data_IF_661676834154
#
_entry.id   IF_661676834154
#
_cell.length_a   1.000
_cell.length_b   1.000
_cell.length_c   1.000
_cell.angle_alpha   90.00
_cell.angle_beta   90.00
_cell.angle_gamma   90.00
#
_symmetry.space_group_name_H-M   'P 1'
#
loop_
_entity.id
_entity.type
_entity.pdbx_description
1 polymer ?
#
# COMPACT_ATOMS: atom_id res chain seq x y z
N UNK A 1 -6.55 -12.40 1.31
CA UNK A 1 -8.02 -12.28 1.72
C UNK A 1 -8.19 -11.08 3.24
N UNK A 2 -7.11 -11.32 3.63
CA UNK A 2 -7.47 -10.42 4.91
C UNK A 2 -6.37 -9.22 5.52
N UNK A 3 -6.29 -8.26 5.39
CA UNK A 3 -4.62 -7.37 5.28
C UNK A 3 -4.92 -7.27 7.16
N UNK A 4 -4.42 -7.10 7.79
CA UNK A 4 -4.09 -6.56 8.96
C UNK A 4 -4.52 -7.99 10.05
N UNK A 5 -4.38 -9.11 9.66
CA UNK A 5 -4.54 -10.20 10.63
C UNK A 5 -4.96 -9.89 12.15
N UNK A 6 -3.38 -9.52 12.78
CA UNK A 6 -3.24 -9.10 13.89
C UNK A 6 -4.21 -7.78 14.26
N UNK A 7 -4.73 -6.77 13.28
CA UNK A 7 -5.32 -5.87 13.65
C UNK A 7 -7.09 -6.11 13.77
N UNK A 8 -7.52 -7.02 12.63
CA UNK A 8 -8.81 -7.37 12.82
C UNK A 8 -9.00 -8.60 14.31
N UNK A 9 -8.30 -9.32 14.30
CA UNK A 9 -8.26 -10.40 15.66
C UNK A 9 -8.29 -9.45 16.92
N UNK A 10 -7.78 -8.22 17.28
CA UNK A 10 -7.63 -7.21 18.48
C UNK A 10 -8.45 -6.23 18.37
N UNK A 11 -9.34 -6.27 16.87
CA UNK A 11 -10.40 -5.07 16.97
C UNK A 11 -9.80 -3.98 16.69
N UNK A 12 -8.66 -3.27 16.20
CA UNK A 12 -7.78 -2.23 15.78
C UNK A 12 -8.12 -1.63 14.28
N UNK A 13 -7.91 -0.52 14.20
CA UNK A 13 -8.40 0.14 13.29
C UNK A 13 -7.33 -0.33 11.89
N UNK A 14 -7.78 -0.10 10.66
CA UNK A 14 -7.05 -0.47 9.30
C UNK A 14 -7.42 -1.79 8.97
N UNK A 15 -8.16 -2.84 8.96
CA UNK A 15 -7.75 -3.67 8.82
C UNK A 15 -9.01 -4.09 7.91
N UNK A 16 -8.47 -4.74 6.47
CA UNK A 16 -9.44 -4.63 5.43
C UNK A 16 -9.26 -5.97 4.42
N UNK A 17 -10.06 -6.47 3.87
CA UNK A 17 -10.43 -7.19 3.30
C UNK A 17 -9.52 -6.76 1.41
N UNK A 18 -8.93 -7.61 0.64
CA UNK A 18 -8.35 -6.53 -0.16
C UNK A 18 -8.15 -7.88 -1.92
N UNK A 19 -8.28 -6.79 -2.78
CA UNK A 19 -7.68 -8.19 -4.17
C UNK A 19 -7.60 -6.74 -5.45
N UNK A 20 -6.91 -7.65 -6.18
CA UNK A 20 -5.78 -7.09 -7.22
C UNK A 20 -6.14 -8.21 -8.48
N UNK A 21 -6.30 -7.25 -9.49
CA UNK A 21 -6.66 -7.89 -10.80
C UNK A 21 -6.49 -7.49 -11.98
N UNK A 22 -5.56 -8.60 -12.86
CA UNK A 22 -4.87 -8.10 -14.07
C UNK A 22 -5.15 -9.11 -15.26
N UNK A 23 -5.16 -9.06 -15.97
CA UNK A 23 -4.37 -10.45 -17.03
C UNK A 23 -3.37 -11.22 -16.59
N UNK A 24 -3.38 -12.81 -17.42
CA UNK A 24 -2.18 -13.39 -16.74
C UNK A 24 -1.10 -12.63 -17.18
N UNK A 25 -0.11 -13.31 -16.44
CA UNK A 25 1.02 -12.32 -16.52
C UNK A 25 1.60 -10.94 -15.61
N UNK A 26 0.52 -10.04 -15.81
CA UNK A 26 0.77 -8.95 -15.61
C UNK A 26 1.36 -8.13 -14.28
N UNK A 27 1.38 -9.20 -13.47
CA UNK A 27 1.48 -8.99 -11.92
C UNK A 27 2.99 -9.25 -11.67
N UNK A 28 3.91 -8.85 -10.93
CA UNK A 28 5.72 -9.64 -10.52
C UNK A 28 4.74 -10.23 -9.74
N UNK A 29 5.28 -11.54 -10.49
CA UNK A 29 5.08 -12.61 -9.36
C UNK A 29 6.36 -12.63 -8.12
N UNK A 30 6.18 -11.72 -7.40
CA UNK A 30 6.77 -11.70 -5.79
C UNK A 30 6.51 -12.92 -5.34
N UNK A 31 7.78 -12.99 -4.65
CA UNK A 31 7.72 -14.27 -3.41
C UNK A 31 8.12 -14.30 -2.83
N UNK A 32 7.72 -14.88 -1.35
CA UNK A 32 7.62 -14.69 -0.07
C UNK A 32 8.47 -14.28 0.87
N UNK A 33 8.71 -12.98 0.86
CA UNK A 33 9.78 -12.08 1.17
C UNK A 33 9.52 -11.13 1.46
N UNK A 34 10.14 -10.25 1.84
CA UNK A 34 10.15 -8.80 2.08
C UNK A 34 10.80 -7.86 0.74
N UNK A 35 10.14 -6.51 1.01
CA UNK A 35 10.47 -5.86 -0.04
C UNK A 35 10.05 -4.26 0.47
N UNK A 36 11.49 -3.77 0.35
CA UNK A 36 11.72 -2.23 0.79
C UNK A 36 10.77 -1.66 -0.36
N UNK A 37 10.06 -0.57 0.17
CA UNK A 37 9.15 0.72 -0.44
C UNK A 37 9.54 1.86 -0.10
N UNK A 38 9.00 3.02 -1.62
CA UNK A 38 8.35 4.26 -1.29
C UNK A 38 7.28 4.22 -2.54
N UNK A 39 6.19 4.82 -1.61
CA UNK A 39 5.11 5.39 -2.19
C UNK A 39 4.42 7.09 -1.93
N UNK A 40 4.06 7.36 -3.35
CA UNK A 40 3.75 8.50 -3.13
C UNK A 40 2.11 8.84 -3.69
N UNK A 41 1.78 10.11 -3.70
CA UNK A 41 0.47 10.37 -4.90
C UNK A 41 0.37 11.11 -6.13
N UNK A 42 -0.08 11.63 -7.19
CA UNK A 42 0.20 11.83 -8.34
C UNK A 42 0.90 13.38 -8.25
N UNK A 43 0.95 13.83 -7.73
CA UNK A 43 1.28 15.26 -7.63
C UNK A 43 2.96 15.15 -7.56
N UNK A 44 3.13 14.05 -6.52
CA UNK A 44 4.87 13.88 -6.45
C UNK A 44 5.75 12.32 -7.07
N UNK A 45 4.78 11.80 -8.28
CA UNK A 45 4.98 10.83 -9.01
C UNK A 45 6.65 10.30 -9.36
N UNK A 46 6.57 12.03 -9.89
CA UNK A 46 8.37 12.03 -10.39
C UNK A 46 9.72 11.93 -9.60
N UNK A 47 8.76 12.40 -8.45
CA UNK A 47 10.24 12.56 -7.10
C UNK A 47 10.19 11.89 -6.04
N UNK A 48 10.55 10.35 -6.69
CA UNK A 48 10.91 9.67 -5.81
C UNK A 48 11.89 8.57 -6.37
N UNK A 49 12.79 8.13 -5.71
CA UNK A 49 13.77 7.11 -6.05
C UNK A 49 14.39 6.62 -4.85
N UNK A 50 13.70 4.95 -4.82
CA UNK A 50 14.72 4.12 -3.84
C UNK A 50 16.17 4.11 -3.77
N UNK A 51 16.67 4.19 -4.45
CA UNK A 51 17.94 4.18 -4.31
C UNK A 51 18.21 5.81 -4.04
N UNK A 52 17.86 6.52 -3.88
CA UNK A 52 18.63 7.67 -2.89
C UNK A 52 18.00 7.08 -1.21
N UNK A 53 18.27 8.27 -0.74
CA UNK A 53 18.15 8.51 0.88
C UNK A 53 16.86 9.04 1.33
N UNK A 54 16.07 8.44 2.38
CA UNK A 54 15.33 9.27 2.14
C UNK A 54 15.03 10.35 3.07
N UNK A 55 16.02 10.91 3.22
CA UNK A 55 16.06 12.65 3.51
C UNK A 55 16.39 13.24 1.97
N UNK A 56 16.64 12.62 1.24
CA UNK A 56 17.07 13.30 -0.60
C UNK A 56 15.27 13.51 -0.73
N UNK A 57 14.74 12.27 -0.86
CA UNK A 57 13.19 11.93 -1.45
C UNK A 57 12.50 13.15 -0.56
N UNK A 58 12.29 12.77 0.66
CA UNK A 58 11.81 14.07 1.55
C UNK A 58 12.11 15.43 0.72
N UNK A 59 12.98 15.80 0.46
CA UNK A 59 13.38 17.47 -0.61
C UNK A 59 13.01 17.45 -1.40
N UNK A 60 12.35 16.31 -2.66
CA UNK A 60 12.42 16.40 -3.42
C UNK A 60 10.36 16.11 -3.85
N UNK A 61 10.21 15.22 -2.68
CA UNK A 61 8.79 15.08 -2.66
C UNK A 61 8.11 16.34 -1.58
N UNK A 62 9.26 17.26 -0.96
CA UNK A 62 8.28 18.26 -0.60
C UNK A 62 7.95 20.14 -1.69
N UNK A 63 9.37 19.90 -2.45
CA UNK A 63 9.35 20.95 -3.64
C UNK A 63 8.34 20.14 -4.59
N UNK A 64 8.10 18.90 -4.71
CA UNK A 64 6.63 18.94 -5.92
C UNK A 64 5.64 19.33 -4.81
N UNK A 65 5.43 18.49 -3.66
CA UNK A 65 4.05 19.02 -3.20
C UNK A 65 3.99 20.41 -2.74
N UNK A 66 5.28 21.45 -2.79
CA UNK A 66 5.18 22.62 -2.43
C UNK A 66 4.64 22.97 -1.08
N UNK A 67 5.70 22.12 -0.48
CA UNK A 67 5.79 21.51 1.09
C UNK A 67 6.62 21.60 2.08
N UNK A 68 7.31 22.23 2.76
CA UNK A 68 7.89 22.07 4.02
C UNK A 68 8.38 20.78 4.06
N UNK A 69 9.27 20.39 4.73
CA UNK A 69 10.00 18.80 5.00
C UNK A 69 9.01 18.72 5.94
N UNK A 70 9.02 19.65 7.01
CA UNK A 70 8.05 19.63 8.41
C UNK A 70 7.02 19.36 7.74
N UNK A 71 6.23 19.92 7.12
CA UNK A 71 5.04 19.71 6.61
C UNK A 71 4.79 18.45 6.16
N UNK A 72 5.74 17.65 5.94
CA UNK A 72 5.32 16.17 5.27
C UNK A 72 4.90 15.28 6.20
N UNK A 73 3.93 14.10 6.50
CA UNK A 73 3.90 13.35 7.00
C UNK A 73 4.27 11.82 6.41
N UNK A 74 5.72 11.06 6.58
CA UNK A 74 6.15 9.67 6.57
C UNK A 74 5.13 8.64 7.22
N UNK A 75 4.18 7.91 6.39
CA UNK A 75 3.65 6.82 7.12
C UNK A 75 4.83 5.24 7.00
N UNK A 76 5.44 4.71 8.17
CA UNK A 76 6.12 3.67 8.55
C UNK A 76 5.72 2.57 9.49
N UNK A 77 5.84 1.28 9.14
CA UNK A 77 5.71 0.10 9.95
C UNK A 77 6.45 0.30 11.25
N UNK A 78 6.01 0.39 12.37
CA UNK A 78 6.69 0.34 13.71
C UNK A 78 7.06 -1.15 13.91
N UNK A 79 8.28 -1.19 13.31
CA UNK A 79 9.15 -2.67 13.77
C UNK A 79 11.03 -2.20 13.63
N UNK A 80 11.40 -3.08 14.32
CA UNK A 80 12.99 -2.45 15.03
C UNK A 80 13.60 -2.31 13.56
N UNK A 81 13.56 -3.20 12.71
CA UNK A 81 14.20 -3.23 11.26
C UNK A 81 14.39 -1.67 10.77
N UNK A 82 13.18 -1.05 11.31
CA UNK A 82 12.56 0.33 10.72
C UNK A 82 13.74 1.80 11.92
N UNK A 83 14.19 1.16 12.41
CA UNK A 83 14.68 2.24 13.37
C UNK A 83 15.76 3.62 12.60
N UNK A 84 16.74 3.42 12.03
CA UNK A 84 17.35 3.58 11.21
C UNK A 84 16.37 5.16 9.89
N UNK A 85 15.76 4.06 9.61
CA UNK A 85 14.80 4.92 8.78
C UNK A 85 14.15 5.83 9.47
N UNK A 86 13.48 5.60 10.40
CA UNK A 86 12.44 6.59 11.63
C UNK A 86 13.79 7.34 12.18
N UNK A 87 14.70 7.24 12.36
CA UNK A 87 16.02 8.34 13.14
C UNK A 87 15.86 9.23 11.96
N UNK A 88 16.40 9.02 10.61
CA UNK A 88 16.53 9.50 9.37
C UNK A 88 15.29 10.82 9.49
N UNK A 89 14.49 10.04 9.13
CA UNK A 89 13.39 10.83 8.81
C UNK A 89 12.79 11.85 9.67
N UNK A 90 13.14 11.46 11.26
CA UNK A 90 13.30 12.73 12.32
C UNK A 90 14.28 13.87 12.08
N UNK A 91 15.39 13.49 11.62
CA UNK A 91 16.77 14.28 11.64
C UNK A 91 16.12 15.42 10.31
N UNK A 92 15.42 14.98 9.56
CA UNK A 92 15.10 15.88 8.22
C UNK A 92 13.73 16.39 8.48
N UNK A 93 13.59 16.18 9.87
CA UNK A 93 11.85 17.58 10.70
C UNK A 93 10.51 16.94 9.58
N UNK A 94 10.50 15.77 9.05
CA UNK A 94 9.27 15.61 8.82
C UNK A 94 8.28 14.92 9.90
N UNK A 95 7.33 14.78 9.89
CA UNK A 95 6.33 13.78 10.87
C UNK A 95 6.18 12.18 10.06
N UNK A 96 6.35 11.54 11.33
CA UNK A 96 5.90 9.95 10.90
C UNK A 96 4.57 9.79 11.69
N UNK A 97 3.65 8.83 10.95
CA UNK A 97 3.12 8.23 11.46
C UNK A 97 3.40 6.75 11.49
N UNK A 98 3.63 6.60 12.72
CA UNK A 98 3.95 4.96 12.43
C UNK A 98 3.01 4.31 13.04
N UNK A 99 2.73 2.71 12.26
CA UNK A 99 1.67 2.20 12.00
C UNK A 99 2.00 0.49 12.57
N UNK A 100 0.76 -0.02 12.98
CA UNK A 100 1.23 -1.64 13.47
C UNK A 100 1.34 -2.68 12.40
N UNK A 101 0.65 -2.47 11.73
CA UNK A 101 0.35 -3.10 10.04
C UNK A 101 -0.54 -3.04 8.85
N UNK A 102 -0.41 -3.13 8.18
CA UNK A 102 -1.40 -2.45 7.02
C UNK A 102 -0.43 -1.90 6.22
N UNK A 103 0.63 -1.92 5.56
CA UNK A 103 1.62 -1.12 4.47
C UNK A 103 0.95 -0.73 3.21
N UNK A 104 -0.60 -1.43 2.87
CA UNK A 104 -1.03 -1.63 1.56
C UNK A 104 -2.11 -0.56 1.64
N UNK A 105 -2.94 -0.27 3.36
CA UNK A 105 -3.55 0.82 3.63
C UNK A 105 -2.97 1.89 3.45
N UNK A 106 -1.47 1.77 4.31
CA UNK A 106 -0.90 3.16 4.11
C UNK A 106 -0.33 3.74 2.48
N UNK A 107 0.10 2.70 1.62
CA UNK A 107 0.84 3.19 0.13
C UNK A 107 -0.98 3.71 -0.42
N UNK A 108 -1.70 2.97 0.27
CA UNK A 108 -3.20 3.86 -1.10
C UNK A 108 -3.38 5.19 -0.29
N UNK A 109 -3.60 5.48 1.11
CA UNK A 109 -3.24 6.32 1.70
C UNK A 109 -2.03 7.99 1.49
N UNK A 110 -0.94 7.29 0.93
CA UNK A 110 -0.02 8.16 0.50
C UNK A 110 -0.52 9.00 -0.90
N UNK A 111 -1.72 7.76 -1.81
CA UNK A 111 -1.72 8.19 -2.97
C UNK A 111 -2.86 9.10 -3.24
N UNK A 112 -3.62 9.25 -2.21
CA UNK A 112 -4.81 9.74 -2.01
C UNK A 112 -4.89 11.24 -1.32
N UNK A 113 -5.46 12.18 -1.89
CA UNK A 113 -5.65 14.00 -1.31
C UNK A 113 -6.38 13.81 -0.31
N UNK A 114 -6.10 14.26 1.01
CA UNK A 114 -6.33 14.90 1.87
C UNK A 114 -6.33 13.68 2.97
N UNK A 115 -5.51 12.55 2.82
CA UNK A 115 -5.48 11.48 3.52
C UNK A 115 -4.88 12.00 5.16
N UNK A 116 -3.81 13.01 4.79
CA UNK A 116 -2.87 13.33 5.71
C UNK A 116 -1.59 12.41 5.73
N UNK A 117 -1.38 11.99 4.99
CA UNK A 117 0.00 11.40 4.31
C UNK A 117 0.44 11.59 2.71
N UNK A 118 1.98 11.88 2.89
CA UNK A 118 2.37 11.96 1.63
C UNK A 118 3.69 11.49 1.24
N UNK A 119 3.88 10.24 2.16
CA UNK A 119 4.44 9.14 1.83
C UNK A 119 4.33 7.70 2.47
N UNK A 120 4.85 6.85 1.76
CA UNK A 120 5.14 5.21 2.67
C UNK A 120 6.91 5.01 2.10
N UNK A 121 7.18 4.99 3.25
CA UNK A 121 8.53 4.58 3.65
C UNK A 121 8.84 3.34 4.22
N UNK A 122 9.62 2.04 4.04
CA UNK A 122 10.19 1.46 4.78
C UNK A 122 9.86 -0.10 3.68
N UNK A 123 9.86 -1.25 4.88
CA UNK A 123 10.10 -2.69 4.28
C UNK A 123 8.90 -3.41 4.92
N UNK A 124 8.07 -3.90 3.92
CA UNK A 124 7.29 -4.82 4.41
C UNK A 124 7.20 -5.48 3.17
N UNK A 125 5.64 -6.50 3.56
CA UNK A 125 5.87 -7.74 2.68
C UNK A 125 5.65 -7.92 1.26
N UNK A 126 6.40 -8.49 0.46
CA UNK A 126 6.64 -8.43 -0.92
C UNK A 126 5.16 -8.53 -2.17
N UNK A 127 4.33 -9.42 -1.67
CA UNK A 127 2.69 -9.56 -2.16
C UNK A 127 2.17 -8.43 -2.22
N UNK A 128 2.29 -7.61 -0.51
CA UNK A 128 1.38 -6.50 0.01
C UNK A 128 1.71 -5.46 -0.99
N UNK A 129 3.25 -5.49 -1.56
CA UNK A 129 4.03 -4.14 -2.31
C UNK A 129 3.11 -4.61 -3.59
N UNK A 130 2.73 -5.71 -4.16
CA UNK A 130 2.77 -5.60 -5.56
C UNK A 130 0.55 -5.50 -5.75
N UNK A 131 0.09 -5.27 -3.99
CA UNK A 131 -1.52 -5.14 -4.31
C UNK A 131 -0.78 -3.90 -4.15
N UNK A 132 -0.20 -3.47 -3.23
CA UNK A 132 -0.16 -1.68 -3.43
C UNK A 132 0.15 -0.89 -4.83
N UNK A 133 0.89 -1.74 -5.30
CA UNK A 133 1.40 -1.11 -6.99
C UNK A 133 -0.24 -1.27 -7.85
N UNK A 134 -0.52 -2.33 -7.63
CA UNK A 134 -2.38 -2.40 -8.34
C UNK A 134 -3.20 -0.89 -8.02
N UNK A 135 -2.84 -1.11 -6.69
CA UNK A 135 -3.96 0.53 -6.22
C UNK A 135 -3.71 1.79 -6.70
N UNK A 136 -2.23 1.68 -6.60
CA UNK A 136 -1.49 3.02 -7.02
C UNK A 136 -1.56 3.00 -8.64
N UNK A 137 -1.60 2.46 -9.18
CA UNK A 137 -1.79 2.34 -10.99
C UNK A 137 -3.20 3.00 -11.03
N UNK A 138 -4.34 2.31 -9.55
CA UNK A 138 -5.51 2.85 -10.61
C UNK A 138 -5.82 4.42 -10.01
N UNK A 139 -5.64 4.90 -8.85
CA UNK A 139 -5.56 6.68 -8.23
C UNK A 139 -4.74 7.52 -9.45
N UNK A 140 -3.18 6.87 -9.88
CA UNK A 140 -2.73 8.02 -9.76
C UNK A 140 -1.66 7.85 -8.87
N UNK A 141 -0.12 8.38 -8.99
CA UNK A 141 1.20 8.71 -8.31
C UNK A 141 1.96 7.83 -8.72
N UNK A 142 3.27 7.34 -7.73
CA UNK A 142 3.99 6.39 -7.63
C UNK A 142 4.92 5.42 -7.00
N UNK A 143 5.08 4.44 -7.31
CA UNK A 143 5.88 3.46 -6.47
C UNK A 143 7.21 2.93 -6.65
N UNK A 144 8.26 2.54 -6.12
CA UNK A 144 9.49 1.52 -6.11
C UNK A 144 9.31 0.58 -5.27
N UNK A 145 9.65 -0.60 -5.33
CA UNK A 145 10.18 -1.56 -4.86
C UNK A 145 11.09 -2.36 -5.02
N UNK A 146 11.96 -2.57 -3.80
CA UNK A 146 13.11 -3.78 -4.08
C UNK A 146 13.07 -5.15 -3.16
N UNK A 147 12.87 -6.23 -3.19
CA UNK A 147 13.40 -7.20 -2.40
C UNK A 147 14.12 -7.20 -1.65
N UNK A 148 13.99 -8.12 -0.77
CA UNK A 148 14.87 -7.84 0.76
C UNK A 148 14.61 -9.56 0.95
N UNK A 149 15.79 -10.37 0.51
CA UNK A 149 15.81 -11.50 0.66
C UNK A 149 16.53 -11.56 1.91
N UNK A 150 15.91 -12.93 2.75
CA UNK A 150 16.17 -12.70 4.20
C UNK A 150 17.89 -13.90 3.94
N UNK A 151 17.98 -14.65 3.23
CA UNK A 151 18.81 -15.75 3.08
C UNK A 151 18.68 -16.09 1.61
N UNK A 152 20.62 -17.32 1.47
CA UNK A 152 20.33 -17.77 0.02
C UNK A 152 18.98 -18.57 -0.79
N UNK A 153 18.33 -19.62 0.80
CA UNK A 153 17.05 -20.22 0.04
C UNK A 153 15.72 -19.38 -0.50
N UNK A 154 15.97 -18.15 -0.59
CA UNK A 154 15.17 -17.29 -0.86
C UNK A 154 15.58 -16.63 -2.13
N UNK A 155 16.44 -16.95 -2.40
CA UNK A 155 17.03 -16.10 -3.18
C UNK A 155 17.21 -17.08 -4.54
N UNK A 156 17.64 -18.42 -4.37
CA UNK A 156 17.35 -19.61 -5.30
C UNK A 156 16.32 -19.39 -5.74
N UNK A 157 15.22 -19.59 -4.74
CA UNK A 157 13.51 -19.91 -4.86
C UNK A 157 13.38 -18.24 -6.03
N UNK A 158 13.59 -17.10 -5.50
CA UNK A 158 13.51 -15.81 -6.64
C UNK A 158 14.24 -16.12 -7.85
N UNK A 159 15.19 -16.76 -8.22
CA UNK A 159 15.63 -17.18 -8.97
C UNK A 159 14.95 -18.44 -10.17
N UNK A 160 14.42 -19.34 -9.62
CA UNK A 160 13.58 -19.84 -10.05
C UNK A 160 12.09 -19.63 -10.76
N UNK A 161 11.83 -18.35 -9.80
CA UNK A 161 10.44 -17.55 -10.53
C UNK A 161 11.40 -16.49 -11.66
N UNK A 162 12.47 -16.73 -12.32
CA UNK A 162 12.57 -15.54 -13.00
C UNK A 162 13.46 -14.13 -12.75
N UNK A 163 13.75 -14.11 -11.11
CA UNK A 163 14.27 -13.05 -10.59
C UNK A 163 16.29 -13.02 -10.66
N UNK A 164 16.75 -12.79 -11.36
CA UNK A 164 17.90 -12.72 -11.37
C UNK A 164 18.55 -12.14 -10.75
N UNK A 165 18.58 -10.40 -10.46
CA UNK A 165 18.78 -9.71 -10.23
C UNK A 165 18.29 -9.03 -8.96
N UNK A 166 18.99 -9.60 -7.53
CA UNK A 166 18.69 -9.49 -6.38
C UNK A 166 18.47 -8.04 -5.59
N UNK A 167 19.20 -7.01 -6.49
CA UNK A 167 19.22 -6.15 -6.32
C UNK A 167 18.36 -4.95 -6.75
N UNK A 168 18.08 -5.22 -7.61
CA UNK A 168 16.56 -4.68 -8.37
C UNK A 168 15.90 -4.26 -7.91
N UNK A 169 15.31 -2.30 -8.59
CA UNK A 169 14.31 -1.92 -8.53
C UNK A 169 13.68 -2.26 -9.07
N UNK A 170 12.33 -2.43 -8.79
CA UNK A 170 10.98 -2.33 -9.40
C UNK A 170 10.02 -1.26 -9.69
N UNK A 171 10.17 -1.06 -11.13
CA UNK A 171 8.95 0.06 -10.91
C UNK A 171 7.08 -0.32 -10.96
N UNK A 172 6.71 0.78 -10.23
CA UNK A 172 5.57 0.77 -10.25
C UNK A 172 4.46 -0.16 -11.72
N UNK A 173 5.16 0.47 -12.95
CA UNK A 173 4.52 -0.83 -13.80
C UNK A 173 5.27 -2.05 -13.89
N UNK A 174 6.34 -1.58 -13.29
CA UNK A 174 6.60 -3.66 -13.55
C UNK A 174 6.64 -4.49 -12.92
N UNK A 175 5.89 -4.11 -11.43
CA UNK A 175 4.98 -4.52 -10.26
C UNK A 175 3.41 -4.63 -10.93
N UNK A 176 2.85 -4.09 -11.75
CA UNK A 176 1.62 -4.26 -11.91
C UNK A 176 1.32 -3.17 -13.70
N UNK A 177 1.20 -4.62 -14.29
CA UNK A 177 1.31 -3.96 -15.91
C UNK A 177 0.04 -4.14 -16.60
N UNK A 178 -0.08 -3.19 -17.60
CA UNK A 178 -1.44 -3.42 -18.57
C UNK A 178 -2.74 -2.86 -17.40
N UNK A 179 -4.17 -3.23 -18.03
CA UNK A 179 -5.01 -3.04 -17.17
C UNK A 179 -5.15 -3.91 -16.02
N UNK A 180 -5.41 -2.97 -15.15
CA UNK A 180 -5.42 -3.30 -13.32
C UNK A 180 -6.63 -2.72 -12.58
N UNK A 181 -7.03 -3.61 -11.97
CA UNK A 181 -8.23 -3.32 -11.12
C UNK A 181 -8.33 -3.52 -9.80
N UNK A 182 -8.02 -3.25 -8.82
CA UNK A 182 -8.34 -3.11 -7.35
C UNK A 182 -9.80 -2.98 -6.67
N UNK A 183 -10.11 -3.90 -5.60
CA UNK A 183 -11.54 -3.93 -4.67
C UNK A 183 -10.82 -3.41 -3.15
N UNK A 184 -11.02 -2.89 -2.54
CA UNK A 184 -11.08 -3.56 -0.90
C UNK A 184 -12.34 -3.00 -0.25
N UNK A 185 -12.52 -3.79 1.07
CA UNK A 185 -13.46 -3.40 1.86
C UNK A 185 -13.22 -3.35 3.25
N UNK A 186 -13.63 -2.13 3.73
CA UNK A 186 -13.25 -2.33 5.45
C UNK A 186 -14.25 -3.20 6.31
N UNK A 187 -13.11 -4.20 7.08
CA UNK A 187 -13.20 -5.08 7.66
C UNK A 187 -13.31 -4.17 9.45
N UNK A 188 -12.33 -3.75 9.72
CA UNK A 188 -12.53 -2.72 10.87
C UNK A 188 -12.61 -1.66 10.76
N UNK A 189 -12.79 -0.46 11.47
CA UNK A 189 -13.44 0.58 11.29
C UNK A 189 -11.24 1.02 10.41
N UNK A 190 -11.06 1.80 9.16
CA UNK A 190 -10.16 2.60 9.04
C UNK A 190 -10.16 4.11 9.08
N UNK A 191 -9.28 4.79 8.35
CA UNK A 191 -8.58 6.20 8.18
C UNK A 191 -9.55 6.17 6.32
N UNK A 192 -9.21 4.94 5.70
CA UNK A 192 -9.07 4.89 4.19
C UNK A 192 -10.92 4.06 3.50
N UNK A 193 -11.27 3.42 4.87
CA UNK A 193 -12.70 2.64 4.78
C UNK A 193 -13.31 2.50 5.86
N UNK A 194 -14.89 2.29 5.81
CA UNK A 194 -15.31 2.30 7.43
C UNK A 194 -15.70 0.62 7.13
N UNK A 195 -15.46 0.32 9.15
CA UNK A 195 -15.39 -1.50 9.12
C UNK A 195 -17.00 -1.76 9.04
N UNK A 196 -17.23 -2.78 8.87
CA UNK A 196 -18.28 -3.69 8.58
C UNK A 196 -19.23 -3.31 9.97
N UNK A 197 -20.23 -2.73 9.68
CA UNK A 197 -21.53 -2.44 10.78
C UNK A 197 -22.50 -3.78 10.86
N UNK A 198 -22.81 -4.44 12.20
CA UNK A 198 -24.30 -5.05 12.27
C UNK A 198 -24.94 -3.85 11.95
N UNK A 199 -25.99 -4.08 12.09
CA UNK A 199 -27.47 -3.83 12.24
C UNK A 199 -28.65 -4.83 12.53
N UNK A 200 -29.89 -4.52 13.32
CA UNK A 200 -30.93 -5.47 13.58
C UNK A 200 -31.12 -6.77 12.64
N UNK A 201 -30.91 -6.03 11.74
CA UNK A 201 -31.56 -7.56 10.31
C UNK A 201 -30.41 -7.24 9.36
N UNK A 202 -29.55 -6.99 9.51
CA UNK A 202 -28.34 -6.88 8.60
C UNK A 202 -26.68 -6.69 8.79
N UNK A 203 -25.87 -5.95 7.53
CA UNK A 203 -24.51 -5.66 7.76
C UNK A 203 -24.71 -4.04 7.08
N UNK A 204 -23.58 -3.18 7.30
CA UNK A 204 -23.16 -2.38 6.11
C UNK A 204 -22.28 -2.57 5.59
N UNK A 205 -21.30 -2.43 4.62
CA UNK A 205 -20.07 -2.36 4.53
C UNK A 205 -20.03 -0.79 3.16
N UNK A 206 -18.61 -0.77 4.35
CA UNK A 206 -17.75 0.33 2.45
C UNK A 206 -16.54 -0.37 1.67
N UNK A 207 -16.75 0.06 0.52
CA UNK A 207 -15.74 -0.88 -0.23
C UNK A 207 -15.56 0.13 -1.30
N UNK A 208 -14.14 -0.05 -1.96
CA UNK A 208 -13.91 1.02 -3.35
C UNK A 208 -13.32 0.26 -3.82
N UNK A 209 -13.47 0.50 -5.10
CA UNK A 209 -13.55 -0.34 -6.65
C UNK A 209 -12.82 0.76 -7.97
N UNK A 210 -11.92 0.47 -8.17
CA UNK A 210 -10.72 1.07 -8.92
C UNK A 210 -10.52 0.55 -10.49
N UNK A 211 -10.20 0.65 -11.30
CA UNK A 211 -9.36 0.80 -12.33
C UNK A 211 -8.50 1.53 -13.26
N UNK A 212 -7.41 1.10 -13.34
CA UNK A 212 -6.50 1.80 -13.92
C UNK A 212 -6.42 2.22 -15.51
N UNK A 213 -7.58 1.34 -16.26
CA UNK A 213 -7.76 2.38 -18.03
C UNK A 213 -8.64 2.94 -18.04
N UNK A 214 -9.54 3.75 -16.77
CA UNK A 214 -10.41 4.07 -16.88
C UNK A 214 -10.51 5.15 -15.78
N UNK A 215 -9.03 5.50 -15.35
CA UNK A 215 -9.48 5.79 -14.13
C UNK A 215 -10.62 6.22 -13.01
N UNK A 216 -11.39 5.57 -13.15
CA UNK A 216 -12.71 5.56 -12.43
C UNK A 216 -12.41 5.14 -11.00
N UNK A 217 -12.32 5.75 -10.28
CA UNK A 217 -13.01 5.16 -8.45
C UNK A 217 -14.37 4.90 -7.80
N UNK A 218 -14.61 4.45 -7.86
CA UNK A 218 -15.98 4.13 -7.02
C UNK A 218 -16.02 3.59 -5.51
N UNK A 219 -16.43 4.68 -4.72
CA UNK A 219 -16.50 4.73 -3.54
C UNK A 219 -18.28 3.86 -3.14
N UNK A 220 -18.39 2.83 -2.30
CA UNK A 220 -19.62 2.03 -2.64
C UNK A 220 -19.82 1.64 -0.90
N UNK A 221 -20.87 2.32 -0.28
CA UNK A 221 -21.80 1.89 0.42
C UNK A 221 -22.83 1.23 0.29
N UNK A 222 -22.65 -0.39 0.81
CA UNK A 222 -23.86 -1.52 0.81
C UNK A 222 -24.61 -1.79 2.00
N UNK A 223 -25.85 -1.58 1.95
CA UNK A 223 -26.77 -2.35 3.27
C UNK A 223 -27.32 -3.62 2.48
N UNK A 224 -26.68 -4.64 3.42
CA UNK A 224 -27.18 -5.89 3.36
C UNK A 224 -28.23 -6.23 4.12
N UNK A 225 -29.39 -7.00 3.98
CA UNK A 225 -30.73 -7.65 4.36
C UNK A 225 -30.29 -9.09 4.43
N UNK A 226 -30.52 -9.34 5.82
CA UNK A 226 -30.26 -11.02 6.04
C UNK A 226 -31.64 -11.48 5.80
N UNK A 227 -32.33 -10.47 6.53
CA UNK A 227 -34.08 -11.19 6.27
C UNK A 227 -34.34 -11.98 4.98
N UNK A 228 -34.22 -11.28 3.71
CA UNK A 228 -34.82 -11.68 2.54
C UNK A 228 -33.66 -12.37 1.96
N UNK A 229 -32.57 -13.33 2.42
CA UNK A 229 -31.36 -13.97 1.67
C UNK A 229 -31.83 -15.86 1.65
N UNK A 230 -32.02 -16.33 0.33
CA UNK A 230 -32.35 -17.82 0.13
C UNK A 230 -31.24 -18.21 1.02
N UNK A 231 -31.21 -19.68 1.42
CA UNK A 231 -30.74 -20.60 1.96
C UNK A 231 -29.94 -21.17 0.46
N UNK A 232 -28.66 -21.17 0.34
CA UNK A 232 -28.61 -22.14 -0.56
C UNK A 232 -27.77 -23.22 -0.14
#
# INVERSE_FOLDING_TARGET
>A
PLEGTTICANGGYNSISVIAIAEEGNFLHAPDTYMDKIAVGPAAANAIDLAASPTENLKEIGKALKKSVESLTVVILDRPRHADLIAEVRRSGARIQLIGDGDVSAAIAAAMENSGVDVLMGTGGAPEGVIAAAAIRCIGGNMMGRLKFRNQSEIDRAGRMGIKDVHRIWTLEEMAKGNVMFCATGVTKGSFLDGVRFTPGGAETHSIVMRSETGTVRDIRATHRFDLKPRY
#
